data_IF_154409276466
#
_entry.id   IF_154409276466
#
_cell.length_a   1.000
_cell.length_b   1.000
_cell.length_c   1.000
_cell.angle_alpha   90.00
_cell.angle_beta   90.00
_cell.angle_gamma   90.00
#
_symmetry.space_group_name_H-M   'P 1'
#
loop_
_entity.id
_entity.type
_entity.pdbx_description
1 polymer ?
#
# COMPACT_ATOMS: atom_id res chain seq x y z
N UNK A 1 -4.64 22.13 11.57
CA UNK A 1 -5.23 22.05 10.77
C UNK A 1 -4.57 21.15 9.49
N UNK A 2 -3.67 21.81 8.77
CA UNK A 2 -3.03 20.75 8.26
C UNK A 2 -2.99 19.22 8.07
N UNK A 3 -2.50 18.96 9.57
CA UNK A 3 -2.49 17.79 9.74
C UNK A 3 -4.13 16.60 9.82
N UNK A 4 -5.12 17.24 9.87
CA UNK A 4 -6.49 17.35 9.96
C UNK A 4 -6.85 16.88 8.36
N UNK A 5 -6.56 18.08 7.15
CA UNK A 5 -6.71 17.75 6.45
C UNK A 5 -6.01 16.72 5.77
N UNK A 6 -4.76 16.20 5.57
CA UNK A 6 -4.30 15.42 5.41
C UNK A 6 -4.94 14.08 6.02
N UNK A 7 -5.09 13.57 7.16
CA UNK A 7 -5.72 12.47 7.60
C UNK A 7 -7.32 12.27 7.03
N UNK A 8 -7.74 13.78 6.94
CA UNK A 8 -9.46 13.21 6.18
C UNK A 8 -9.04 13.35 4.58
N UNK A 9 -8.43 13.74 4.23
CA UNK A 9 -7.92 13.01 2.65
C UNK A 9 -7.60 11.53 2.63
N UNK A 10 -6.84 10.91 3.30
CA UNK A 10 -6.53 9.37 3.35
C UNK A 10 -7.08 8.71 3.94
N UNK A 11 -8.04 9.23 5.08
CA UNK A 11 -9.34 7.93 4.89
C UNK A 11 -10.12 8.25 4.11
N UNK A 12 -10.87 9.48 3.58
CA UNK A 12 -11.51 9.52 2.39
C UNK A 12 -11.00 8.34 1.03
N UNK A 13 -9.15 8.46 0.65
CA UNK A 13 -9.16 7.61 0.24
C UNK A 13 -9.01 6.31 0.44
N UNK A 14 -8.96 5.94 1.75
CA UNK A 14 -8.88 4.60 2.30
C UNK A 14 -10.41 3.83 2.08
N UNK A 15 -11.56 4.54 2.25
CA UNK A 15 -12.61 4.11 2.21
C UNK A 15 -12.84 4.23 0.65
N UNK A 16 -12.79 4.86 -0.14
CA UNK A 16 -13.25 4.49 -1.76
C UNK A 16 -12.40 3.50 -1.83
N UNK A 17 -10.93 3.52 -1.95
CA UNK A 17 -10.17 2.18 -2.29
C UNK A 17 -10.79 0.72 -1.53
N UNK A 18 -10.87 0.64 -0.34
CA UNK A 18 -11.57 -0.10 0.27
C UNK A 18 -12.68 -0.94 -0.36
N UNK A 19 -13.93 0.00 -0.80
CA UNK A 19 -15.09 -0.29 -1.87
C UNK A 19 -15.16 -0.92 -2.75
N UNK A 20 -13.59 -0.39 -3.60
CA UNK A 20 -13.52 -0.60 -5.08
C UNK A 20 -12.86 -2.30 -5.37
N UNK A 21 -12.62 -2.52 -4.59
CA UNK A 21 -12.35 -4.49 -4.58
C UNK A 21 -13.56 -5.13 -4.59
N UNK A 22 -14.53 -5.11 -3.50
CA UNK A 22 -15.58 -5.79 -3.02
C UNK A 22 -16.58 -5.09 -4.68
N UNK A 23 -16.48 -4.02 -4.78
CA UNK A 23 -17.64 -3.83 -6.18
C UNK A 23 -17.02 -4.71 -7.45
N UNK A 24 -15.78 -4.41 -8.00
CA UNK A 24 -15.13 -5.30 -9.06
C UNK A 24 -15.02 -7.17 -8.86
N UNK A 25 -14.94 -7.32 -7.71
CA UNK A 25 -15.16 -8.71 -7.62
C UNK A 25 -16.60 -9.15 -7.67
N UNK A 26 -17.39 -8.29 -7.18
CA UNK A 26 -18.68 -9.25 -7.65
C UNK A 26 -19.43 -8.68 -9.11
N UNK A 27 -18.86 -7.70 -9.68
CA UNK A 27 -18.92 -7.32 -10.94
C UNK A 27 -18.87 -8.54 -12.18
N UNK A 28 -17.15 -9.07 -11.73
CA UNK A 28 -16.60 -9.66 -11.84
C UNK A 28 -17.25 -11.36 -11.76
N UNK A 29 -17.88 -11.36 -10.60
CA UNK A 29 -18.80 -12.56 -10.81
C UNK A 29 -20.30 -12.80 -11.02
N UNK A 30 -20.51 -11.56 -11.23
CA UNK A 30 -21.87 -11.43 -12.12
C UNK A 30 -21.90 -11.64 -13.44
N UNK A 31 -20.68 -11.30 -14.09
CA UNK A 31 -20.58 -11.31 -15.10
C UNK A 31 -20.27 -12.64 -15.71
N UNK A 32 -19.49 -13.34 -14.88
CA UNK A 32 -19.07 -15.08 -15.18
C UNK A 32 -20.43 -15.86 -15.18
N UNK A 33 -21.32 -15.42 -14.08
CA UNK A 33 -22.22 -16.05 -14.13
C UNK A 33 -23.77 -15.90 -14.83
N UNK A 34 -22.89 -14.94 -16.03
CA UNK A 34 -24.20 -14.74 -16.86
C UNK A 34 -25.15 -14.02 -16.18
N UNK A 35 -25.55 -13.52 -15.29
CA UNK A 35 -26.48 -12.53 -14.93
C UNK A 35 -26.19 -11.23 -15.51
N UNK A 36 -25.40 -10.63 -15.36
CA UNK A 36 -24.98 -9.24 -16.49
C UNK A 36 -24.64 -9.16 -17.89
N UNK A 37 -25.42 -9.06 -18.69
CA UNK A 37 -25.38 -9.26 -20.12
C UNK A 37 -23.82 -9.09 -20.50
N UNK A 38 -23.55 -8.50 -19.74
CA UNK A 38 -21.59 -7.79 -20.22
C UNK A 38 -20.79 -8.92 -20.30
N UNK A 39 -19.89 -9.16 -21.36
CA UNK A 39 -19.11 -10.23 -21.23
C UNK A 39 -17.90 -9.43 -20.66
N UNK A 40 -16.55 -10.43 -20.09
CA UNK A 40 -15.72 -10.07 -19.07
C UNK A 40 -14.82 -8.85 -19.49
N UNK A 41 -14.20 -9.24 -21.52
CA UNK A 41 -13.98 -8.20 -22.35
C UNK A 41 -14.74 -6.79 -22.10
N UNK A 42 -15.68 -6.82 -22.05
CA UNK A 42 -16.19 -5.40 -22.08
C UNK A 42 -16.74 -4.82 -20.75
N UNK A 43 -16.63 -5.72 -19.55
CA UNK A 43 -16.38 -5.29 -18.66
C UNK A 43 -15.34 -4.57 -18.03
N UNK A 44 -13.82 -5.53 -18.12
CA UNK A 44 -12.82 -4.37 -18.00
C UNK A 44 -12.64 -3.52 -19.06
N UNK A 45 -13.53 -3.20 -20.28
CA UNK A 45 -13.47 -2.15 -20.91
C UNK A 45 -13.99 -0.55 -20.10
N UNK A 46 -15.16 -1.24 -19.83
CA UNK A 46 -15.58 -0.36 -19.45
C UNK A 46 -15.40 0.43 -18.41
N UNK A 47 -14.71 -0.73 -17.26
CA UNK A 47 -13.95 -0.16 -16.28
C UNK A 47 -12.89 0.55 -16.29
N UNK A 48 -12.36 -0.05 -17.37
CA UNK A 48 -10.65 0.94 -17.66
C UNK A 48 -10.88 2.29 -18.07
N UNK A 49 -12.15 2.67 -19.09
CA UNK A 49 -12.30 3.78 -19.31
C UNK A 49 -13.35 4.45 -18.01
N UNK A 50 -14.11 4.14 -17.31
CA UNK A 50 -14.52 5.16 -16.11
C UNK A 50 -13.12 5.08 -15.11
N UNK A 51 -12.40 4.59 -14.96
CA UNK A 51 -11.19 4.90 -13.60
C UNK A 51 -10.27 5.55 -14.55
N UNK A 52 -9.72 5.75 -15.78
CA UNK A 52 -9.47 6.75 -16.85
C UNK A 52 -10.15 7.95 -16.68
N UNK A 53 -11.15 7.93 -17.51
CA UNK A 53 -12.04 9.31 -17.44
C UNK A 53 -12.36 10.27 -16.27
N UNK A 54 -12.43 9.41 -15.12
CA UNK A 54 -12.90 9.86 -13.60
C UNK A 54 -11.68 10.04 -13.06
N UNK A 55 -11.16 9.38 -12.82
CA UNK A 55 -10.14 9.01 -11.91
C UNK A 55 -8.85 10.48 -12.66
N UNK A 56 -8.37 10.28 -14.00
CA UNK A 56 -7.65 11.48 -14.17
C UNK A 56 -8.72 13.09 -14.48
N UNK A 57 -9.48 13.15 -14.35
CA UNK A 57 -10.27 13.74 -14.63
C UNK A 57 -10.15 14.97 -12.85
N UNK A 58 -10.64 13.78 -12.29
CA UNK A 58 -10.64 14.64 -10.58
C UNK A 58 -9.24 14.34 -10.07
N UNK A 59 -8.07 14.23 -10.67
CA UNK A 59 -6.39 14.33 -10.63
C UNK A 59 -6.12 15.58 -11.58
N UNK A 60 -6.82 16.11 -12.66
CA UNK A 60 -6.68 16.97 -13.31
C UNK A 60 -7.34 18.09 -12.21
N UNK A 61 -8.24 18.13 -11.89
CA UNK A 61 -8.72 19.37 -10.88
C UNK A 61 -8.52 19.57 -9.86
N UNK A 62 -7.16 19.23 -9.00
CA UNK A 62 -6.30 19.11 -7.88
C UNK A 62 -5.43 20.33 -9.02
N UNK A 63 -4.67 20.04 -10.25
CA UNK A 63 -3.71 21.00 -11.19
C UNK A 63 -4.52 22.12 -11.12
N UNK A 64 -6.00 22.07 -11.18
CA UNK A 64 -6.83 23.44 -11.82
C UNK A 64 -7.11 24.47 -10.94
N UNK A 65 -7.59 24.00 -9.83
CA UNK A 65 -7.71 24.39 -7.96
C UNK A 65 -6.90 24.53 -7.09
N UNK A 66 -5.82 24.08 -6.93
CA UNK A 66 -4.60 23.68 -6.45
C UNK A 66 -3.63 25.42 -6.97
N UNK A 67 -3.53 26.40 -5.90
CA UNK A 67 -2.58 27.82 -6.48
C UNK A 67 -1.48 27.30 -5.76
N UNK A 68 -0.38 27.63 -6.07
CA UNK A 68 0.27 27.41 -5.17
C UNK A 68 1.07 28.92 -4.82
N UNK A 69 0.68 29.37 -3.02
CA UNK A 69 0.72 30.71 -2.63
C UNK A 69 1.83 30.99 -2.38
N UNK A 70 3.04 29.95 -1.89
CA UNK A 70 4.09 29.93 -1.71
C UNK A 70 5.76 30.01 -2.82
N UNK A 71 6.21 30.53 -3.22
CA UNK A 71 6.84 30.87 -4.40
C UNK A 71 8.38 30.15 -4.11
N UNK A 72 9.46 28.96 -4.05
CA UNK A 72 10.02 28.62 -3.47
C UNK A 72 11.24 29.22 -4.14
N UNK A 73 11.99 30.03 -3.66
CA UNK A 73 13.22 30.79 -4.45
C UNK A 73 14.45 29.88 -3.95
N UNK A 74 14.29 28.87 -4.23
CA UNK A 74 15.21 27.73 -4.64
C UNK A 74 15.46 27.56 -5.99
N UNK A 75 16.95 27.14 -6.78
CA UNK A 75 17.03 26.75 -7.91
C UNK A 75 16.45 25.66 -8.31
N UNK A 76 15.75 25.34 -8.92
CA UNK A 76 15.10 23.83 -9.43
C UNK A 76 16.63 22.82 -9.51
N UNK A 77 16.30 21.93 -8.52
CA UNK A 77 17.48 21.20 -8.29
C UNK A 77 17.06 19.89 -9.98
N UNK A 78 18.61 20.23 -10.21
CA UNK A 78 19.21 18.96 -11.56
C UNK A 78 18.52 17.47 -10.92
N UNK A 79 17.94 16.56 -12.25
CA UNK A 79 17.80 15.56 -11.68
C UNK A 79 19.12 14.44 -10.90
N UNK A 80 20.18 15.22 -11.88
CA UNK A 80 21.82 14.72 -11.41
C UNK A 80 22.05 14.91 -9.81
N UNK A 81 21.72 15.90 -9.38
CA UNK A 81 22.17 16.56 -7.60
C UNK A 81 21.28 15.94 -7.39
N UNK A 82 19.98 15.09 -7.45
CA UNK A 82 19.00 14.33 -6.64
C UNK A 82 19.44 12.90 -6.24
N UNK A 83 19.89 12.65 -7.50
CA UNK A 83 20.79 11.12 -7.33
C UNK A 83 22.14 11.27 -6.06
N UNK A 84 22.68 12.33 -6.26
CA UNK A 84 23.94 12.79 -5.95
C UNK A 84 23.43 13.20 -4.44
N UNK A 85 22.93 13.79 -4.17
CA UNK A 85 22.37 13.95 -2.45
C UNK A 85 22.00 12.04 -2.25
N UNK A 86 21.03 11.67 -2.77
CA UNK A 86 20.57 10.04 -2.58
C UNK A 86 21.93 9.07 -1.94
N UNK A 87 22.60 9.00 -3.31
CA UNK A 87 24.07 8.29 -2.43
C UNK A 87 24.75 9.44 -1.83
N UNK A 88 24.94 10.41 -0.85
CA UNK A 88 25.47 11.03 -0.05
C UNK A 88 24.73 10.56 1.07
N UNK A 89 23.47 10.47 0.90
CA UNK A 89 22.32 10.30 2.64
C UNK A 89 22.61 8.52 2.58
N UNK A 90 23.66 8.26 3.00
CA UNK A 90 23.19 6.43 3.03
C UNK A 90 22.01 5.92 4.20
N UNK A 91 21.31 6.63 4.52
CA UNK A 91 20.36 5.98 5.64
C UNK A 91 18.98 6.20 4.26
N UNK A 92 18.96 7.15 3.74
CA UNK A 92 17.89 7.24 2.95
C UNK A 92 17.76 6.20 1.61
N UNK A 93 19.32 5.98 1.42
CA UNK A 93 19.11 5.51 0.39
C UNK A 93 18.87 3.71 0.53
N UNK A 94 19.46 3.33 1.99
CA UNK A 94 18.77 1.68 2.54
C UNK A 94 17.29 2.05 2.35
N UNK A 95 16.87 3.42 2.80
CA UNK A 95 15.24 2.78 2.86
C UNK A 95 14.43 2.95 1.95
N UNK A 96 15.36 3.48 0.61
CA UNK A 96 14.65 3.50 -0.58
C UNK A 96 15.23 2.21 -1.21
N UNK A 97 16.56 1.18 -1.33
CA UNK A 97 16.34 0.07 -1.93
C UNK A 97 15.15 -0.56 -0.93
N UNK A 98 14.83 -0.61 0.02
CA UNK A 98 13.98 -1.62 1.05
C UNK A 98 12.65 -1.20 -0.02
N UNK A 99 11.98 -0.14 -0.28
CA UNK A 99 10.99 -0.04 -0.49
C UNK A 99 10.90 -0.51 -1.87
N UNK A 100 12.37 -0.08 -2.80
CA UNK A 100 11.91 -1.04 -3.89
C UNK A 100 12.00 -2.29 -3.84
N UNK A 101 12.43 -3.42 -3.07
CA UNK A 101 12.40 -4.58 -2.57
C UNK A 101 10.94 -4.58 -2.14
N UNK A 102 10.29 -3.87 -1.57
CA UNK A 102 8.81 -4.11 -0.66
C UNK A 102 7.82 -4.02 -1.97
N UNK A 103 8.05 -3.57 -2.94
CA UNK A 103 7.28 -3.06 -4.25
C UNK A 103 7.28 -4.64 -5.38
N UNK A 104 8.81 -4.93 -5.22
CA UNK A 104 8.65 -6.20 -6.10
C UNK A 104 7.31 -7.34 -5.11
N UNK A 105 7.86 -6.97 -4.26
CA UNK A 105 6.55 -8.44 -3.20
C UNK A 105 5.57 -8.14 -3.30
N UNK A 106 4.87 -6.69 -3.85
CA UNK A 106 3.42 -6.46 -3.76
C UNK A 106 2.68 -7.09 -5.06
N UNK A 107 3.90 -7.50 -5.89
CA UNK A 107 3.56 -8.07 -7.31
C UNK A 107 2.62 -9.51 -7.30
N UNK A 108 2.80 -10.18 -5.86
CA UNK A 108 2.15 -11.53 -5.55
C UNK A 108 1.20 -10.79 -5.47
N UNK A 109 0.37 -9.68 -4.83
CA UNK A 109 -1.19 -9.52 -4.85
C UNK A 109 -1.88 -9.47 -5.97
N UNK A 110 -1.01 -8.95 -7.13
CA UNK A 110 -1.90 -9.21 -8.29
C UNK A 110 -2.76 -10.55 -8.71
N UNK A 111 -0.93 -11.90 -8.36
CA UNK A 111 -1.51 -13.33 -8.65
C UNK A 111 -2.28 -13.63 -7.60
N UNK A 112 -2.61 -13.07 -6.57
CA UNK A 112 -3.75 -13.51 -5.77
C UNK A 112 -5.14 -13.68 -6.30
N UNK A 113 -5.27 -12.89 -6.92
CA UNK A 113 -7.00 -12.60 -7.51
C UNK A 113 -6.97 -14.17 -8.63
N UNK A 114 -5.84 -14.57 -9.14
CA UNK A 114 -5.71 -15.47 -9.99
C UNK A 114 -6.32 -17.26 -9.41
N UNK A 115 -5.38 -16.94 -8.20
CA UNK A 115 -5.61 -17.91 -7.32
C UNK A 115 -7.29 -17.86 -6.46
N UNK A 116 -7.89 -16.99 -6.46
CA UNK A 116 -9.30 -16.89 -6.24
C UNK A 116 -10.14 -17.71 -6.95
N UNK A 117 -9.95 -16.98 -8.49
CA UNK A 117 -10.27 -17.20 -9.03
C UNK A 117 -10.46 -18.93 -10.07
N UNK A 118 -9.80 -19.31 -10.13
CA UNK A 118 -9.11 -20.70 -10.39
C UNK A 118 -9.11 -21.44 -9.83
N UNK A 119 -8.69 -21.01 -8.49
CA UNK A 119 -8.42 -22.61 -7.40
C UNK A 119 -9.56 -22.35 -6.37
N UNK A 120 -10.61 -21.58 -5.96
CA UNK A 120 -11.67 -21.35 -5.30
C UNK A 120 -12.85 -21.07 -5.97
N UNK A 121 -12.50 -20.64 -7.24
CA UNK A 121 -14.02 -20.89 -8.39
C UNK A 121 -14.96 -18.98 -7.98
N UNK A 122 -14.34 -18.14 -7.60
CA UNK A 122 -15.14 -17.02 -7.76
C UNK A 122 -14.23 -15.83 -7.01
N UNK A 123 -14.20 -14.99 -7.79
CA UNK A 123 -13.10 -13.85 -7.24
C UNK A 123 -13.62 -13.10 -6.38
N UNK A 124 -14.85 -13.49 -5.51
CA UNK A 124 -15.43 -12.62 -4.40
C UNK A 124 -15.14 -13.10 -3.15
N UNK A 125 -14.19 -14.35 -3.34
CA UNK A 125 -13.13 -14.98 -2.07
C UNK A 125 -12.23 -13.62 -1.82
N UNK A 126 -11.62 -13.39 -2.40
CA UNK A 126 -11.07 -12.15 -2.13
C UNK A 126 -11.23 -11.16 -1.60
N UNK A 127 -12.55 -10.58 -1.61
CA UNK A 127 -13.03 -9.85 -0.67
C UNK A 127 -13.69 -10.68 0.79
N UNK A 128 -14.20 -11.78 1.19
CA UNK A 128 -13.91 -11.97 2.01
C UNK A 128 -12.81 -12.72 3.08
N UNK A 129 -12.11 -13.00 2.38
CA UNK A 129 -10.47 -12.89 2.84
C UNK A 129 -9.86 -12.19 3.40
N UNK A 130 -10.41 -10.63 2.82
CA UNK A 130 -9.70 -9.68 2.53
C UNK A 130 -10.34 -8.76 4.29
N UNK A 131 -11.25 -9.14 4.55
CA UNK A 131 -12.34 -8.54 5.63
C UNK A 131 -11.31 -8.02 6.81
N UNK A 132 -10.96 -9.58 7.22
CA UNK A 132 -10.26 -9.52 8.90
C UNK A 132 -8.90 -8.32 8.70
N UNK A 133 -8.44 -8.47 7.34
CA UNK A 133 -7.11 -7.73 7.23
C UNK A 133 -7.19 -6.05 7.20
N UNK A 134 -8.78 -5.75 6.39
CA UNK A 134 -9.51 -4.11 6.65
C UNK A 134 -8.98 -3.58 8.09
N UNK A 135 -10.48 -4.85 9.03
CA UNK A 135 -10.41 -4.36 10.76
C UNK A 135 -8.98 -4.63 11.35
N UNK A 136 -8.14 -5.54 10.99
CA UNK A 136 -6.98 -5.20 11.57
C UNK A 136 -5.70 -4.29 11.62
N UNK A 137 -5.70 -3.82 9.83
CA UNK A 137 -5.63 -2.59 9.35
C UNK A 137 -5.68 -1.38 10.45
N UNK A 138 -6.80 -0.82 10.55
CA UNK A 138 -7.73 0.07 11.63
C UNK A 138 -7.50 -0.28 12.95
N UNK A 139 -7.28 -1.48 13.44
CA UNK A 139 -6.94 -2.13 14.80
C UNK A 139 -5.38 -1.03 15.07
N UNK A 140 -4.52 -1.67 14.33
CA UNK A 140 -2.90 -0.82 14.08
C UNK A 140 -2.65 -0.07 14.31
N UNK A 141 -3.08 0.93 13.74
CA UNK A 141 -3.40 2.52 13.75
C UNK A 141 -3.50 3.04 15.05
N UNK A 142 -4.29 2.49 15.56
CA UNK A 142 -4.86 2.93 16.88
C UNK A 142 -3.48 2.20 18.09
N UNK A 143 -2.93 0.67 17.80
CA UNK A 143 -1.94 0.53 18.67
C UNK A 143 -0.32 0.92 17.76
N UNK A 144 -0.45 1.48 16.64
CA UNK A 144 0.87 2.24 16.52
C UNK A 144 1.68 3.24 17.81
N UNK A 145 0.87 3.68 18.29
CA UNK A 145 1.68 5.13 19.49
C UNK A 145 2.36 3.94 20.28
N UNK A 146 1.05 2.71 21.21
CA UNK A 146 2.25 1.92 22.11
C UNK A 146 3.02 1.60 21.66
N UNK A 147 3.48 1.01 20.03
CA UNK A 147 4.12 0.57 19.73
C UNK A 147 5.55 0.96 19.98
N UNK A 148 5.35 2.52 19.38
CA UNK A 148 6.87 3.64 19.26
C UNK A 148 7.05 3.55 20.61
N UNK A 149 6.54 3.81 21.71
CA UNK A 149 6.43 4.13 23.12
C UNK A 149 7.28 2.92 23.49
N UNK A 150 7.47 2.03 22.89
CA UNK A 150 8.49 0.63 23.75
C UNK A 150 10.00 0.13 22.61
N UNK A 151 9.28 0.39 21.33
CA UNK A 151 10.71 0.79 20.34
C UNK A 151 10.95 1.19 19.64
N UNK A 152 12.09 1.38 18.93
CA UNK A 152 12.59 2.22 18.44
C UNK A 152 12.15 2.08 16.95
N UNK A 153 12.07 2.50 15.83
CA UNK A 153 11.23 3.00 14.00
C UNK A 153 12.27 1.89 14.00
N UNK A 154 13.59 2.10 13.70
CA UNK A 154 14.11 0.22 12.86
C UNK A 154 13.83 -0.49 13.87
N UNK A 155 13.50 -0.80 15.40
CA UNK A 155 13.32 -1.98 15.38
C UNK A 155 11.56 -2.01 15.20
N UNK A 156 11.19 -1.69 15.19
CA UNK A 156 9.68 -1.77 14.68
C UNK A 156 9.77 -2.40 13.04
N UNK A 157 10.43 -1.64 12.16
CA UNK A 157 9.97 -2.04 10.70
C UNK A 157 11.43 -3.71 10.72
N UNK A 158 12.27 -3.89 11.31
CA UNK A 158 13.15 -5.60 11.55
C UNK A 158 12.27 -6.41 11.92
N UNK A 159 11.09 -6.39 13.03
CA UNK A 159 10.71 -7.44 13.53
C UNK A 159 9.21 -7.30 12.54
N UNK A 160 9.04 -6.40 12.28
CA UNK A 160 7.50 -6.57 11.37
C UNK A 160 7.94 -7.06 10.06
N UNK A 161 9.03 -6.60 9.57
CA UNK A 161 9.34 -7.65 8.07
C UNK A 161 9.87 -9.18 8.43
N UNK A 162 10.83 -9.07 9.14
CA UNK A 162 10.73 -10.74 9.93
C UNK A 162 9.52 -11.64 10.28
N UNK A 163 8.39 -11.12 11.19
CA UNK A 163 7.49 -11.80 11.22
C UNK A 163 6.39 -11.81 9.98
N UNK A 164 6.29 -10.83 8.80
CA UNK A 164 5.68 -11.18 7.44
C UNK A 164 6.30 -12.59 6.97
N UNK A 165 7.85 -12.18 7.19
CA UNK A 165 8.30 -13.12 5.89
C UNK A 165 7.93 -14.71 6.85
N UNK A 166 8.50 -14.97 8.11
CA UNK A 166 7.58 -16.16 8.44
C UNK A 166 6.04 -16.30 8.44
N UNK A 167 5.04 -15.51 8.68
CA UNK A 167 3.83 -16.23 7.80
C UNK A 167 3.94 -16.19 6.89
N UNK A 168 4.22 -15.25 6.51
CA UNK A 168 4.39 -15.64 4.68
C UNK A 168 5.02 -16.97 4.01
N UNK A 169 5.98 -17.66 4.77
CA UNK A 169 6.80 -18.92 4.32
C UNK A 169 5.84 -19.85 5.21
N UNK A 170 5.48 -19.53 6.25
CA UNK A 170 4.81 -20.79 6.95
C UNK A 170 3.26 -21.17 6.22
N UNK A 171 2.29 -20.09 5.97
CA UNK A 171 1.24 -19.80 4.51
C UNK A 171 1.30 -20.46 3.67
N UNK A 172 2.66 -20.21 2.91
CA UNK A 172 3.06 -20.95 1.84
C UNK A 172 3.24 -22.98 1.47
N UNK A 173 3.92 -22.79 3.00
CA UNK A 173 4.01 -24.22 2.58
C UNK A 173 3.01 -25.26 3.32
N UNK A 174 2.06 -24.63 3.89
CA UNK A 174 0.73 -24.89 4.33
C UNK A 174 0.14 -25.24 3.07
N UNK A 175 -0.12 -23.93 2.40
CA UNK A 175 -0.91 -23.83 1.11
C UNK A 175 -0.67 -24.70 0.10
N UNK A 176 0.75 -24.89 -0.08
CA UNK A 176 1.33 -25.88 -1.11
C UNK A 176 0.27 -27.28 -0.83
N UNK A 177 -0.12 -27.39 0.31
CA UNK A 177 -0.43 -28.95 0.76
C UNK A 177 -2.05 -28.98 0.68
N UNK A 178 -2.58 -27.96 0.81
CA UNK A 178 -4.16 -27.95 0.80
C UNK A 178 -4.89 -26.85 0.04
N UNK A 179 -3.98 -27.14 -1.41
CA UNK A 179 -4.67 -25.49 -2.15
C UNK A 179 -5.95 -25.93 -2.41
N UNK A 180 -6.12 -26.82 -2.51
CA UNK A 180 -7.75 -27.58 -3.12
C UNK A 180 -8.78 -27.89 -2.13
N UNK A 181 -8.29 -27.58 -1.00
CA UNK A 181 -9.35 -27.22 0.40
C UNK A 181 -9.65 -26.34 0.76
N UNK A 182 -11.21 -25.67 0.15
CA UNK A 182 -11.84 -24.63 0.55
C UNK A 182 -11.54 -24.46 2.25
N UNK A 183 -11.89 -25.01 2.97
CA UNK A 183 -12.05 -25.26 4.28
C UNK A 183 -10.24 -24.97 5.23
N UNK A 184 -9.93 -25.40 4.52
CA UNK A 184 -8.58 -25.19 5.47
C UNK A 184 -8.23 -24.11 4.58
N UNK A 185 -7.48 -23.91 3.13
CA UNK A 185 -7.05 -22.53 2.65
C UNK A 185 -7.75 -21.09 3.24
N UNK A 186 -9.20 -21.14 3.02
CA UNK A 186 -9.80 -19.74 3.29
C UNK A 186 -9.62 -19.34 4.54
N UNK A 187 -9.74 -20.38 5.67
CA UNK A 187 -9.33 -19.63 7.56
C UNK A 187 -7.93 -19.50 6.90
N UNK A 188 -7.18 -20.06 6.94
CA UNK A 188 -5.42 -20.16 6.53
C UNK A 188 -5.41 -18.46 6.12
N UNK A 189 -5.80 -18.24 5.18
CA UNK A 189 -5.67 -17.21 4.10
C UNK A 189 -6.31 -15.30 4.99
N UNK A 190 -7.32 -15.87 5.82
CA UNK A 190 -7.69 -14.94 6.60
C UNK A 190 -6.87 -14.60 7.57
N UNK A 191 -6.76 -15.35 8.34
CA UNK A 191 -5.46 -15.66 9.17
C UNK A 191 -4.50 -14.82 9.11
N UNK A 192 -3.68 -15.02 7.91
CA UNK A 192 -2.50 -14.47 6.87
C UNK A 192 -2.86 -12.75 6.30
N UNK A 193 -3.93 -13.10 5.77
CA UNK A 193 -4.27 -11.17 5.85
C UNK A 193 -4.75 -10.67 6.99
N UNK A 194 -4.89 -10.85 8.31
CA UNK A 194 -4.90 -10.13 9.06
C UNK A 194 -3.71 -9.69 9.47
N UNK A 195 -2.96 -10.64 9.82
CA UNK A 195 -1.46 -10.45 9.91
C UNK A 195 -1.29 -9.31 9.24
N UNK A 196 -0.88 -9.58 8.03
CA UNK A 196 0.15 -9.13 6.79
C UNK A 196 -0.40 -7.61 6.63
N UNK A 197 -2.35 -7.52 6.46
CA UNK A 197 -2.51 -5.94 6.55
C UNK A 197 -1.95 -5.11 8.06
N UNK A 198 -1.75 -5.84 9.19
CA UNK A 198 -1.04 -4.95 10.22
C UNK A 198 -0.51 -4.82 10.05
N UNK A 199 0.66 -5.61 9.83
CA UNK A 199 2.04 -5.05 9.32
C UNK A 199 2.35 -3.99 8.59
N UNK A 200 1.60 -4.36 7.17
CA UNK A 200 1.88 -3.44 6.05
C UNK A 200 1.49 -2.23 6.41
N UNK A 201 0.29 -1.69 7.25
CA UNK A 201 -0.32 -0.61 7.91
C UNK A 201 1.16 0.10 8.72
N UNK A 202 1.65 -0.80 9.26
CA UNK A 202 2.93 -0.25 10.55
C UNK A 202 4.14 0.69 9.42
N UNK A 203 4.05 -0.59 8.86
CA UNK A 203 5.21 -0.54 7.43
C UNK A 203 5.30 0.74 6.37
N UNK A 204 3.82 0.97 6.60
CA UNK A 204 3.67 2.18 5.72
C UNK A 204 3.57 4.03 6.66
N UNK A 205 3.81 4.18 7.78
CA UNK A 205 4.24 4.81 8.77
C UNK A 205 5.32 5.06 9.43
N UNK A 206 5.71 3.91 9.58
CA UNK A 206 7.37 4.21 10.65
C UNK A 206 8.16 3.93 9.32
N UNK A 207 8.76 3.94 7.75
CA UNK A 207 9.58 4.21 6.91
C UNK A 207 9.03 5.85 6.98
N UNK A 208 8.04 6.34 6.24
CA UNK A 208 7.29 7.08 5.64
C UNK A 208 8.24 8.81 7.11
N UNK A 209 8.07 8.15 8.49
CA UNK A 209 8.96 8.91 9.75
C UNK A 209 10.13 8.99 9.20
N UNK A 210 11.16 7.77 9.16
CA UNK A 210 12.06 7.49 9.26
C UNK A 210 12.69 8.38 8.07
N UNK A 211 12.23 8.50 7.23
CA UNK A 211 12.60 9.34 5.98
C UNK A 211 12.75 10.93 6.81
N UNK A 212 11.85 11.69 7.58
CA UNK A 212 12.03 12.81 8.02
C UNK A 212 13.35 12.81 8.92
N UNK A 213 13.26 11.78 9.44
CA UNK A 213 14.75 11.97 10.31
C UNK A 213 16.19 11.52 9.72
N UNK A 214 15.86 11.05 8.43
CA UNK A 214 17.43 11.03 6.92
C UNK A 214 17.48 12.39 6.90
N UNK A 215 16.28 13.73 6.66
CA UNK A 215 16.48 15.33 6.55
C UNK A 215 17.42 15.77 7.24
N UNK A 216 16.70 15.79 8.65
CA UNK A 216 17.14 16.17 10.29
C UNK A 216 18.56 15.56 9.86
N UNK A 217 19.48 14.36 9.75
CA UNK A 217 20.19 13.80 9.94
C UNK A 217 21.29 14.73 8.52
N UNK A 218 20.90 15.01 7.49
CA UNK A 218 21.24 15.06 6.05
C UNK A 218 21.54 17.10 6.95
N UNK A 219 20.29 17.83 7.38
CA UNK A 219 21.12 19.16 7.24
C UNK A 219 21.64 19.74 8.61
N UNK A 220 21.93 18.54 9.56
CA UNK A 220 22.82 18.73 10.97
C UNK A 220 24.20 17.89 10.15
N UNK A 221 24.72 17.17 8.79
CA UNK A 221 25.71 17.14 8.35
C UNK A 221 25.91 18.14 7.29
N UNK A 222 25.04 18.77 6.66
CA UNK A 222 25.26 19.55 5.79
C UNK A 222 25.38 20.67 5.75
N UNK A 223 24.40 21.30 6.56
CA UNK A 223 23.78 22.79 7.04
C UNK A 223 22.05 23.07 5.82
N UNK A 224 22.43 21.93 4.95
CA UNK A 224 21.01 22.09 3.66
C UNK A 224 20.19 21.72 4.23
N UNK A 225 18.46 22.21 3.80
CA UNK A 225 17.44 21.22 4.78
C UNK A 225 16.97 21.00 3.31
N UNK A 226 17.04 19.84 2.28
CA UNK A 226 16.10 19.14 1.01
C UNK A 226 15.20 17.98 1.24
N UNK A 227 14.31 18.49 1.93
CA UNK A 227 12.83 18.04 2.14
C UNK A 227 12.31 17.00 0.72
N UNK A 228 11.77 17.94 0.06
CA UNK A 228 11.55 18.28 -1.89
C UNK A 228 12.33 17.06 -1.87
N UNK A 229 13.47 16.48 -1.99
CA UNK A 229 14.89 15.55 -2.69
C UNK A 229 14.50 14.23 -1.69
N UNK A 230 13.79 14.43 -0.50
CA UNK A 230 14.16 12.81 0.49
C UNK A 230 12.72 12.46 0.23
N UNK A 231 11.41 13.24 -0.32
CA UNK A 231 10.19 12.97 -0.10
C UNK A 231 9.49 12.58 -2.21
N UNK A 232 10.64 12.89 -2.77
CA UNK A 232 9.90 12.56 -4.05
C UNK A 232 10.24 11.32 -4.71
#
# INVERSE_FOLDING_TARGET
>A
DRSNAITSARFLSGIIGGLSTPVISLLIDLSNKGVIGINMRQLFLVMGIVAGTVGMGLFSLSGIFCRERVVQNSDEPKVLDCFRFLFKNKPLLLIVCSNILATVGGVTDTFAQYFYIFSLGAASWGTIIGIPGVVSGFLTYLLLPALERRWTSKQIVVRTTILKALVGTTTFLIGMKFYRNPAVIVPLLMIQGFIFSSLTSINMVVPTKMIGDTVDYMEWKTGERNEGMAFS
#
